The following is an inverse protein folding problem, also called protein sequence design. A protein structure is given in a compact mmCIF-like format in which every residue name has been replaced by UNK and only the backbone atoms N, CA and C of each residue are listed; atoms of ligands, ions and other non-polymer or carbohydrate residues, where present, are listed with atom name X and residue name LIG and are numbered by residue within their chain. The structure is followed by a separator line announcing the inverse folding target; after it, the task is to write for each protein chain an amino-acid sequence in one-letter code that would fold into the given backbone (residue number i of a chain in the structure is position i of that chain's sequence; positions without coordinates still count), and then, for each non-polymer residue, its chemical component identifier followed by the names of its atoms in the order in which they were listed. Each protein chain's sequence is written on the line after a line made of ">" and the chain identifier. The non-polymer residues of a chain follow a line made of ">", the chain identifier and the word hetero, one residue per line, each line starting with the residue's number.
data_IF_029394804732
#
_entry.id   IF_029394804732
#
_cell.length_a   1.000
_cell.length_b   1.000
_cell.length_c   1.000
_cell.angle_alpha   90.00
_cell.angle_beta   90.00
_cell.angle_gamma   90.00
#
_symmetry.space_group_name_H-M   'P 1'
#
loop_
_entity.id
_entity.type
_entity.pdbx_description
1 polymer ?
#
# COMPACT_ATOMS: atom_id res chain seq x y z
N UNK A 1 25.47 -75.71 -25.99
CA UNK A 1 27.01 -75.75 -26.89
C UNK A 1 27.07 -74.01 -27.11
N UNK A 2 27.99 -73.56 -26.05
CA UNK A 2 28.18 -72.20 -25.94
C UNK A 2 28.34 -71.52 -27.27
N UNK A 3 27.60 -70.29 -27.36
CA UNK A 3 28.49 -68.76 -27.76
C UNK A 3 28.36 -67.88 -27.41
N UNK A 4 29.02 -66.83 -26.81
CA UNK A 4 29.16 -65.60 -26.41
C UNK A 4 29.55 -64.27 -26.99
N UNK A 5 28.55 -63.10 -26.21
CA UNK A 5 28.61 -61.99 -27.47
C UNK A 5 28.62 -60.75 -26.43
N UNK A 6 29.45 -60.11 -25.94
CA UNK A 6 29.70 -59.13 -24.60
C UNK A 6 28.93 -57.54 -25.38
N UNK A 7 28.40 -57.16 -24.71
CA UNK A 7 28.14 -55.67 -24.92
C UNK A 7 29.23 -54.74 -23.89
N UNK A 8 29.69 -54.16 -23.95
CA UNK A 8 30.47 -53.22 -23.53
C UNK A 8 30.10 -51.84 -23.01
N UNK A 9 29.47 -51.61 -21.99
CA UNK A 9 28.31 -50.91 -21.33
C UNK A 9 29.46 -49.39 -20.84
N UNK A 10 29.84 -48.73 -21.36
CA UNK A 10 30.34 -47.07 -21.36
C UNK A 10 29.86 -46.33 -20.03
N UNK A 11 30.61 -46.70 -18.63
CA UNK A 11 29.93 -45.32 -18.42
C UNK A 11 30.44 -43.88 -18.99
N UNK A 12 29.36 -42.98 -18.61
CA UNK A 12 29.36 -41.48 -19.33
C UNK A 12 29.42 -41.14 -17.22
N UNK A 13 30.19 -41.01 -17.27
CA UNK A 13 30.35 -39.72 -15.43
C UNK A 13 29.74 -38.66 -15.87
N UNK A 14 29.05 -38.29 -14.99
CA UNK A 14 27.92 -37.04 -14.60
C UNK A 14 29.18 -36.01 -13.91
N UNK A 15 29.57 -35.16 -14.85
CA UNK A 15 30.62 -34.47 -14.01
C UNK A 15 29.85 -33.06 -13.17
N UNK A 16 29.61 -32.49 -11.96
CA UNK A 16 28.70 -31.87 -11.22
C UNK A 16 29.30 -30.71 -11.63
N UNK A 17 29.00 -29.65 -12.43
CA UNK A 17 29.27 -28.63 -12.21
C UNK A 17 29.28 -27.89 -10.69
N UNK A 18 30.47 -27.83 -10.16
CA UNK A 18 30.52 -27.05 -8.96
C UNK A 18 30.62 -25.44 -9.05
N UNK A 19 29.46 -25.25 -9.45
CA UNK A 19 29.94 -23.40 -9.57
C UNK A 19 30.03 -22.85 -8.19
N UNK A 20 31.80 -22.63 -8.10
CA UNK A 20 31.79 -22.06 -6.78
C UNK A 20 31.48 -20.74 -6.67
N UNK A 21 29.62 -20.13 -5.93
CA UNK A 21 29.44 -19.07 -5.74
C UNK A 21 30.34 -18.35 -5.50
N UNK A 22 31.00 -17.33 -5.86
CA UNK A 22 31.89 -16.23 -5.41
C UNK A 22 31.13 -15.13 -4.15
N UNK A 23 31.27 -15.18 -3.04
CA UNK A 23 30.11 -14.20 -2.11
C UNK A 23 29.64 -13.25 -2.72
N UNK A 24 28.30 -13.24 -2.48
CA UNK A 24 27.73 -11.91 -2.60
C UNK A 24 27.63 -10.40 -2.89
N UNK A 25 26.76 -10.19 -4.59
CA UNK A 25 26.63 -9.32 -4.89
C UNK A 25 26.15 -7.96 -4.00
N UNK A 26 25.68 -8.39 -2.52
CA UNK A 26 25.57 -7.16 -1.49
C UNK A 26 27.46 -6.74 -1.06
N UNK A 27 28.06 -7.53 -1.54
CA UNK A 27 29.57 -7.08 -1.03
C UNK A 27 30.34 -5.67 -2.06
N UNK A 28 29.32 -5.41 -2.95
CA UNK A 28 29.69 -4.16 -3.52
C UNK A 28 29.32 -2.89 -3.50
N UNK A 29 28.93 -2.78 -2.03
CA UNK A 29 28.50 -1.30 -1.89
C UNK A 29 29.66 -0.82 -0.85
N UNK A 30 30.44 -0.66 -1.38
CA UNK A 30 31.92 0.54 -0.90
C UNK A 30 31.57 1.89 -0.98
N UNK A 31 30.13 2.44 -0.75
CA UNK A 31 29.67 3.98 -0.86
C UNK A 31 28.72 4.45 -0.22
N UNK A 32 27.62 3.24 0.19
CA UNK A 32 26.47 3.69 0.88
C UNK A 32 26.19 3.20 2.18
N UNK A 33 26.08 3.87 3.35
CA UNK A 33 26.29 3.70 4.64
C UNK A 33 24.82 2.88 5.13
N UNK A 34 24.75 1.74 6.05
CA UNK A 34 23.77 1.07 6.38
C UNK A 34 23.17 2.05 7.34
N UNK A 35 21.88 2.51 7.80
CA UNK A 35 21.13 2.45 8.29
C UNK A 35 21.42 1.92 9.58
N UNK A 36 21.14 2.35 10.81
CA UNK A 36 20.81 1.80 11.82
C UNK A 36 19.64 0.42 12.44
N UNK A 37 18.84 1.03 12.00
CA UNK A 37 17.23 0.08 11.70
C UNK A 37 17.66 -0.95 10.57
N UNK A 38 18.79 -0.92 9.69
CA UNK A 38 18.68 -1.38 8.63
C UNK A 38 19.02 -2.58 8.63
N UNK A 39 18.57 -3.56 8.05
CA UNK A 39 19.35 -5.67 7.72
C UNK A 39 19.10 -5.76 6.56
N UNK A 40 20.38 -6.27 5.94
CA UNK A 40 20.78 -6.89 4.67
C UNK A 40 20.95 -7.86 4.93
N UNK A 41 19.47 -8.66 3.42
CA UNK A 41 19.11 -9.27 3.68
C UNK A 41 19.52 -10.27 2.21
N UNK A 42 20.27 -11.59 1.58
CA UNK A 42 21.08 -11.58 0.52
C UNK A 42 20.19 -12.52 0.01
N UNK A 43 19.41 -12.54 -1.19
CA UNK A 43 18.25 -13.35 -1.72
C UNK A 43 18.43 -14.79 -1.92
N UNK A 44 20.23 -15.22 -1.82
CA UNK A 44 21.02 -16.31 -2.21
C UNK A 44 20.58 -16.96 -1.19
N UNK A 45 20.73 -16.42 0.32
CA UNK A 45 20.81 -16.92 1.76
C UNK A 45 19.65 -17.74 1.74
N UNK A 46 18.40 -17.19 1.15
CA UNK A 46 17.24 -18.10 1.16
C UNK A 46 16.69 -18.70 0.00
N UNK A 47 17.34 -18.37 -1.33
CA UNK A 47 16.41 -18.90 -2.40
C UNK A 47 16.51 -20.61 -2.34
N UNK A 48 17.10 -21.43 -1.89
CA UNK A 48 17.09 -23.05 -1.58
C UNK A 48 17.02 -23.15 -0.01
N UNK A 49 15.91 -23.43 0.41
CA UNK A 49 15.65 -23.75 1.50
C UNK A 49 16.20 -25.30 1.55
N UNK A 50 16.89 -25.23 2.98
CA UNK A 50 17.51 -26.86 2.64
C UNK A 50 17.00 -27.75 3.32
N UNK A 51 17.28 -29.12 3.40
CA UNK A 51 16.74 -30.29 3.33
C UNK A 51 15.71 -30.35 4.41
N UNK A 52 16.45 -29.40 6.09
CA UNK A 52 15.91 -28.81 7.51
C UNK A 52 15.15 -27.54 7.75
N UNK A 53 15.06 -27.30 6.14
CA UNK A 53 14.40 -25.40 6.21
C UNK A 53 12.73 -26.28 6.43
N UNK A 54 12.31 -25.31 6.42
CA UNK A 54 10.55 -24.79 7.14
C UNK A 54 10.01 -24.20 5.76
N UNK A 55 8.82 -24.33 5.53
CA UNK A 55 8.37 -23.99 4.37
C UNK A 55 7.07 -22.75 5.49
N UNK A 56 6.87 -21.49 4.76
CA UNK A 56 5.49 -20.90 5.49
C UNK A 56 4.57 -21.38 4.88
N UNK A 57 3.92 -21.73 6.12
CA UNK A 57 2.58 -22.25 5.96
C UNK A 57 1.12 -21.46 5.42
N UNK A 58 1.65 -20.07 5.58
CA UNK A 58 0.57 -18.90 5.62
C UNK A 58 0.90 -17.95 5.03
N UNK A 59 0.23 -17.37 3.98
CA UNK A 59 0.09 -15.87 3.65
C UNK A 59 0.47 -14.90 4.61
N UNK A 60 0.07 -15.28 5.89
CA UNK A 60 0.13 -14.10 6.77
C UNK A 60 1.11 -14.66 7.67
N UNK A 61 1.88 -15.81 7.68
CA UNK A 61 3.41 -15.63 8.45
C UNK A 61 4.56 -14.62 7.71
N UNK A 62 4.72 -14.13 8.52
CA UNK A 62 6.07 -13.12 7.97
C UNK A 62 7.05 -13.60 7.94
N UNK A 63 7.87 -12.68 6.79
CA UNK A 63 8.89 -12.87 6.28
C UNK A 63 10.14 -12.29 7.42
N UNK A 64 10.90 -12.69 8.52
CA UNK A 64 11.63 -12.07 8.85
C UNK A 64 12.83 -13.18 9.47
N UNK A 65 13.62 -13.58 8.50
CA UNK A 65 15.21 -14.59 8.46
C UNK A 65 16.14 -14.19 9.61
N UNK A 66 15.97 -12.71 9.95
CA UNK A 66 16.67 -12.84 10.94
C UNK A 66 16.16 -12.45 12.42
N UNK A 67 14.75 -12.85 12.75
CA UNK A 67 14.63 -12.26 13.86
C UNK A 67 14.26 -11.16 14.47
N UNK A 68 14.69 -10.37 13.62
CA UNK A 68 15.34 -8.44 14.11
C UNK A 68 13.49 -8.26 15.29
N UNK A 69 13.34 -7.26 15.96
CA UNK A 69 12.46 -6.78 16.58
C UNK A 69 11.83 -5.74 15.97
N UNK A 70 10.61 -5.59 15.27
CA UNK A 70 10.34 -4.59 14.76
C UNK A 70 10.15 -2.96 15.52
N UNK A 71 9.90 -1.97 15.01
CA UNK A 71 9.95 -1.87 13.36
C UNK A 71 11.61 -1.91 13.38
N UNK A 72 11.88 -2.20 11.82
CA UNK A 72 13.05 -2.13 11.30
C UNK A 72 13.07 -1.86 9.46
N UNK A 73 14.12 -1.65 8.56
CA UNK A 73 14.37 -2.07 7.36
C UNK A 73 15.04 -3.32 6.84
N UNK A 74 13.85 -4.31 5.91
CA UNK A 74 14.60 -4.91 5.06
C UNK A 74 15.10 -4.71 3.75
N UNK A 75 16.66 -4.99 3.83
CA UNK A 75 17.12 -4.79 2.14
C UNK A 75 17.76 -6.05 1.63
N UNK A 76 16.77 -6.25 0.62
CA UNK A 76 16.96 -7.09 -0.41
C UNK A 76 17.68 -6.36 -1.84
N UNK A 77 18.00 -5.38 -1.82
CA UNK A 77 18.57 -4.53 -2.81
C UNK A 77 18.68 -3.42 -2.61
N UNK A 78 20.17 -3.13 -3.29
CA UNK A 78 21.58 -2.06 -2.87
C UNK A 78 20.61 -0.65 -3.19
N UNK A 79 19.38 -0.76 -4.25
CA UNK A 79 19.26 0.86 -4.34
C UNK A 79 18.24 0.88 -3.20
N UNK A 80 17.35 0.19 -2.28
CA UNK A 80 17.13 0.43 -1.07
C UNK A 80 17.29 1.31 -0.12
N UNK A 81 18.84 1.45 -0.07
CA UNK A 81 19.88 2.02 0.66
C UNK A 81 19.99 3.17 0.02
N UNK A 82 19.89 4.07 -1.02
CA UNK A 82 19.46 5.11 -1.47
C UNK A 82 18.19 6.01 -1.16
N UNK A 83 16.95 4.99 -1.09
CA UNK A 83 15.62 5.73 -0.39
C UNK A 83 15.57 5.62 0.54
N UNK A 84 16.30 4.94 1.73
CA UNK A 84 16.54 4.85 2.75
C UNK A 84 17.31 6.41 3.58
N UNK A 85 18.47 6.17 2.89
CA UNK A 85 19.84 7.31 3.15
C UNK A 85 20.42 6.63 4.74
N UNK A 86 21.52 7.52 5.24
CA UNK A 86 22.31 6.92 5.79
C UNK A 86 21.72 7.19 7.53
N UNK A 87 20.65 8.03 7.47
CA UNK A 87 20.13 8.47 8.74
C UNK A 87 18.88 7.87 9.32
N UNK A 88 18.62 7.11 7.98
CA UNK A 88 17.28 7.06 8.14
C UNK A 88 17.09 5.89 9.63
N UNK A 89 15.42 6.07 9.68
CA UNK A 89 14.58 5.83 10.64
C UNK A 89 12.92 5.92 10.79
N UNK A 90 12.75 4.82 11.72
CA UNK A 90 11.49 4.65 11.77
C UNK A 90 10.86 4.49 13.19
N UNK A 91 10.03 4.81 13.66
CA UNK A 91 8.90 4.92 14.94
C UNK A 91 7.65 5.43 14.89
N UNK A 92 6.56 4.65 15.79
CA UNK A 92 5.17 4.83 15.90
C UNK A 92 5.49 5.99 16.69
N UNK A 93 4.10 7.25 16.23
CA UNK A 93 3.99 8.14 16.48
C UNK A 93 2.51 8.62 17.02
N UNK A 94 1.80 8.04 16.54
CA UNK A 94 0.61 7.81 17.88
C UNK A 94 0.30 6.57 17.59
N UNK A 95 -0.66 6.35 18.60
CA UNK A 95 -1.63 4.63 18.72
C UNK A 95 -2.57 4.30 19.20
N UNK A 96 -3.63 3.79 18.75
CA UNK A 96 -4.69 3.34 19.97
C UNK A 96 -5.06 2.22 19.75
N UNK A 97 -5.03 1.13 20.82
CA UNK A 97 -5.37 -0.24 20.58
C UNK A 97 -6.45 -0.84 20.43
N UNK A 98 -7.67 0.08 20.69
CA UNK A 98 -9.02 -0.42 20.98
C UNK A 98 -9.68 -0.63 19.74
N UNK A 99 -9.52 -0.03 18.65
CA UNK A 99 -9.62 -0.26 17.69
C UNK A 99 -9.24 0.30 16.38
N UNK A 100 -9.43 -0.50 14.85
CA UNK A 100 -8.54 0.13 14.09
C UNK A 100 -8.10 1.54 13.72
N UNK A 101 -7.84 2.18 14.28
CA UNK A 101 -7.60 3.38 14.69
C UNK A 101 -6.92 4.00 13.59
N UNK A 102 -5.82 3.97 12.78
CA UNK A 102 -5.48 4.47 11.64
C UNK A 102 -5.07 3.09 10.88
N UNK A 103 -6.41 3.22 9.95
CA UNK A 103 -6.93 1.90 8.72
C UNK A 103 -6.46 2.36 7.49
N UNK A 104 -6.41 3.61 6.98
CA UNK A 104 -6.94 4.03 5.66
C UNK A 104 -6.73 5.30 5.24
N UNK A 105 -6.47 5.98 3.86
CA UNK A 105 -7.17 7.37 3.68
C UNK A 105 -5.91 8.80 4.27
N UNK A 106 -4.85 8.03 4.25
CA UNK A 106 -3.48 8.55 4.71
C UNK A 106 -3.43 10.22 3.64
N UNK A 107 -3.88 11.40 3.99
CA UNK A 107 -3.87 12.65 3.39
C UNK A 107 -2.89 13.55 3.76
N UNK A 108 -1.76 14.02 3.44
CA UNK A 108 -1.00 15.15 3.91
C UNK A 108 -1.36 16.23 3.72
N UNK A 109 -1.89 17.32 4.44
CA UNK A 109 -2.16 18.75 4.28
C UNK A 109 -1.26 20.00 4.70
N UNK A 110 0.14 20.56 2.96
CA UNK A 110 1.27 20.84 3.63
C UNK A 110 1.03 22.19 4.55
N UNK A 111 -0.49 22.70 4.37
CA UNK A 111 -0.47 24.18 4.71
C UNK A 111 -0.51 24.42 6.24
N UNK A 112 -1.26 23.29 7.00
CA UNK A 112 -1.09 22.80 8.58
C UNK A 112 -0.25 21.63 8.93
N UNK A 113 0.30 21.19 8.19
CA UNK A 113 1.07 19.56 8.10
C UNK A 113 0.96 18.83 9.05
N UNK A 114 -0.53 18.59 8.43
CA UNK A 114 -1.31 18.08 9.64
C UNK A 114 -1.56 16.77 8.55
N UNK A 115 -1.63 15.14 9.17
CA UNK A 115 -2.01 14.48 8.07
C UNK A 115 -3.58 13.18 8.69
N UNK A 116 -4.16 13.98 7.57
CA UNK A 116 -5.67 13.12 7.82
C UNK A 116 -5.78 11.11 7.69
N UNK A 117 -6.79 10.79 8.05
CA UNK A 117 -6.83 9.62 7.84
C UNK A 117 -7.91 8.64 8.18
N UNK A 118 -8.62 7.99 7.79
CA UNK A 118 -9.84 6.95 8.42
C UNK A 118 -9.56 6.03 9.30
N UNK A 119 -10.00 5.90 9.81
CA UNK A 119 -10.41 4.62 11.34
C UNK A 119 -11.03 3.69 10.45
N UNK A 120 -11.00 2.42 10.79
CA UNK A 120 -12.05 1.44 10.33
C UNK A 120 -12.57 0.56 11.53
N UNK A 121 -14.04 0.21 11.26
CA UNK A 121 -14.54 -1.00 12.78
C UNK A 121 -14.25 -2.51 12.15
N UNK A 122 -13.81 -2.70 10.48
CA UNK A 122 -14.01 -4.07 10.31
C UNK A 122 -15.39 -4.74 10.32
N UNK A 123 -15.20 -5.82 10.23
CA UNK A 123 -16.32 -6.49 10.29
C UNK A 123 -17.00 -6.90 11.17
N UNK A 124 -18.47 -6.58 11.26
CA UNK A 124 -19.61 -6.13 12.07
C UNK A 124 -19.14 -5.21 12.97
N UNK A 125 -18.26 -4.08 13.19
CA UNK A 125 -18.02 -3.00 13.45
C UNK A 125 -19.50 -2.07 13.55
N UNK A 126 -19.70 -1.74 14.85
CA UNK A 126 -20.31 -0.16 15.26
C UNK A 126 -19.72 0.77 14.04
N UNK A 127 -20.92 1.96 13.55
CA UNK A 127 -20.44 2.40 12.27
C UNK A 127 -19.32 4.08 13.27
N UNK A 128 -19.82 4.10 14.89
CA UNK A 128 -18.97 4.95 15.47
C UNK A 128 -17.27 4.89 14.96
N UNK A 129 -16.88 3.35 15.08
CA UNK A 129 -15.25 3.20 14.67
C UNK A 129 -15.05 3.55 13.58
N UNK A 130 -15.84 3.89 12.69
CA UNK A 130 -15.21 4.52 11.22
C UNK A 130 -15.52 5.76 11.67
N UNK A 131 -14.32 6.49 11.78
CA UNK A 131 -14.10 8.16 11.85
C UNK A 131 -13.35 8.49 10.85
N UNK A 132 -13.28 9.79 10.62
CA UNK A 132 -11.72 10.87 10.29
C UNK A 132 -11.22 11.46 11.39
N UNK A 133 -9.99 11.42 11.28
CA UNK A 133 -9.22 11.98 12.34
C UNK A 133 -8.08 12.57 11.64
N UNK A 134 -7.29 13.25 12.31
CA UNK A 134 -5.80 13.82 11.74
C UNK A 134 -4.64 13.84 13.05
N UNK A 135 -3.40 13.62 12.99
CA UNK A 135 -2.30 14.08 13.49
C UNK A 135 -1.61 15.29 12.92
N UNK A 136 -0.85 16.18 13.75
CA UNK A 136 -0.09 17.24 14.03
C UNK A 136 1.59 16.74 13.86
N UNK A 137 1.65 16.54 12.17
CA UNK A 137 3.35 16.38 12.33
C UNK A 137 4.36 17.29 13.05
N UNK A 138 3.69 18.75 13.32
CA UNK A 138 4.45 19.98 14.37
C UNK A 138 4.58 19.23 15.31
N UNK A 139 3.78 18.60 16.19
CA UNK A 139 3.40 17.51 17.71
C UNK A 139 4.21 16.61 17.68
N UNK A 140 4.46 15.71 15.97
CA UNK A 140 5.03 14.59 16.58
C UNK A 140 6.71 15.01 16.22
N UNK A 141 7.05 16.61 15.58
CA UNK A 141 8.34 16.66 15.66
C UNK A 141 8.87 17.29 17.03
N UNK A 142 7.83 17.97 17.89
CA UNK A 142 8.30 18.09 19.34
C UNK A 142 8.32 16.99 20.45
N UNK A 143 7.23 16.02 19.80
CA UNK A 143 6.97 15.27 20.96
C UNK A 143 8.62 14.42 20.38
N UNK A 144 9.14 13.54 19.84
CA UNK A 144 10.55 13.26 19.22
C UNK A 144 11.53 14.05 20.12
N UNK A 145 11.26 15.52 19.47
CA UNK A 145 12.76 15.97 20.31
C UNK A 145 12.58 16.13 21.46
N UNK A 146 11.62 16.05 22.16
CA UNK A 146 11.10 16.38 23.99
C UNK A 146 11.54 14.34 24.04
N UNK A 147 11.46 13.45 23.61
CA UNK A 147 11.51 11.97 23.89
C UNK A 147 13.36 11.75 23.99
N UNK A 148 14.00 12.89 22.97
CA UNK A 148 15.47 12.65 23.30
C UNK A 148 16.43 11.84 22.20
N UNK A 149 17.53 11.22 21.52
CA UNK A 149 18.12 10.63 20.77
C UNK A 149 17.61 9.33 20.44
N UNK A 150 17.36 8.77 19.80
CA UNK A 150 16.93 7.39 19.04
C UNK A 150 15.54 6.95 18.22
N UNK A 151 14.60 5.77 18.28
CA UNK A 151 13.76 5.53 18.19
C UNK A 151 12.55 5.27 18.65
N UNK A 152 12.52 5.51 20.53
CA UNK A 152 11.53 5.33 21.01
C UNK A 152 10.51 5.34 20.40
N UNK A 153 9.22 4.69 20.90
CA UNK A 153 7.72 5.43 20.59
C UNK A 153 7.83 6.77 20.98
N UNK A 154 6.62 7.67 20.02
CA UNK A 154 5.83 8.72 20.77
C UNK A 154 4.37 8.88 20.64
N UNK A 155 3.40 9.28 21.55
CA UNK A 155 2.49 9.03 21.25
C UNK A 155 1.78 10.38 21.06
N UNK A 156 1.32 10.69 19.91
CA UNK A 156 0.50 12.30 19.85
C UNK A 156 -0.80 12.07 20.06
N UNK A 157 -1.43 13.14 20.16
CA UNK A 157 -3.21 13.12 20.23
C UNK A 157 -3.80 13.03 18.87
N UNK A 158 -4.28 12.21 18.37
CA UNK A 158 -5.31 12.22 17.23
C UNK A 158 -6.64 12.74 17.25
N UNK A 159 -6.86 13.90 16.80
CA UNK A 159 -7.87 14.79 16.61
C UNK A 159 -9.22 13.87 15.26
N UNK A 160 -10.21 13.58 16.00
CA UNK A 160 -11.32 13.24 15.40
C UNK A 160 -12.05 14.32 14.73
N UNK A 161 -12.54 14.43 13.43
CA UNK A 161 -13.47 15.41 12.82
C UNK A 161 -14.41 15.29 12.65
N UNK A 162 -15.85 16.37 12.64
CA UNK A 162 -17.15 15.86 12.55
C UNK A 162 -17.40 15.82 11.38
N UNK A 163 -17.39 14.61 10.63
CA UNK A 163 -18.32 14.89 9.37
C UNK A 163 -19.92 14.86 8.94
N UNK A 164 -20.21 15.56 8.07
CA UNK A 164 -22.12 15.49 7.90
C UNK A 164 -21.79 13.82 7.89
N UNK A 165 -23.51 13.21 8.10
CA UNK A 165 -24.24 12.08 8.38
C UNK A 165 -24.18 11.62 7.05
N UNK A 166 -23.74 12.71 5.58
CA UNK A 166 -23.56 12.19 4.29
C UNK A 166 -22.26 10.91 3.68
N UNK A 167 -21.22 11.64 4.61
CA UNK A 167 -20.41 10.89 4.65
C UNK A 167 -19.92 9.73 5.56
N UNK A 168 -19.92 8.57 5.27
CA UNK A 168 -19.85 7.32 6.93
C UNK A 168 -19.26 6.31 5.84
N UNK A 169 -18.45 5.44 7.26
CA UNK A 169 -17.35 4.39 6.37
C UNK A 169 -16.51 4.95 5.68
N UNK A 170 -15.77 6.36 5.93
CA UNK A 170 -14.75 6.69 4.67
C UNK A 170 -13.79 5.61 4.57
N UNK A 171 -13.25 5.27 3.42
CA UNK A 171 -12.37 4.09 3.39
C UNK A 171 -10.88 4.96 2.88
N UNK A 172 -10.89 5.41 1.49
CA UNK A 172 -9.82 5.62 1.02
C UNK A 172 -10.07 6.83 0.80
N UNK A 173 -8.94 7.47 0.31
CA UNK A 173 -8.89 9.09 0.18
C UNK A 173 -7.68 9.78 -0.53
N UNK A 174 -7.62 10.64 -1.18
CA UNK A 174 -6.40 11.93 -1.55
C UNK A 174 -6.71 13.30 -1.54
N UNK A 175 -5.84 13.74 -2.07
CA UNK A 175 -5.91 15.63 -1.83
C UNK A 175 -4.39 16.00 -1.88
N UNK A 176 -4.82 17.38 -2.06
CA UNK A 176 -5.56 18.27 -2.09
C UNK A 176 -6.25 18.54 -3.19
N UNK A 177 -7.69 18.21 -3.50
CA UNK A 177 -8.28 18.72 -4.89
C UNK A 177 -8.88 20.10 -4.33
N UNK A 178 -8.35 20.96 -5.19
CA UNK A 178 -9.03 22.64 -4.78
C UNK A 178 -9.66 22.84 -3.51
N UNK A 179 -8.28 22.65 -2.67
CA UNK A 179 -7.49 22.95 -1.41
C UNK A 179 -8.95 21.23 -0.82
N UNK A 180 -9.55 20.93 -0.86
CA UNK A 180 -10.14 20.14 -0.24
C UNK A 180 -9.61 18.65 -0.26
N UNK A 181 -10.33 17.59 0.90
CA UNK A 181 -9.30 16.41 0.92
C UNK A 181 -10.71 15.55 0.18
N UNK A 182 -10.57 14.73 -0.66
CA UNK A 182 -11.30 14.01 -1.35
C UNK A 182 -11.36 12.45 -1.01
N UNK A 183 -12.74 12.35 -0.48
CA UNK A 183 -12.95 10.94 0.40
C UNK A 183 -13.69 10.00 -0.62
N UNK A 184 -13.28 8.78 -0.36
CA UNK A 184 -14.19 7.51 -0.48
C UNK A 184 -14.78 6.76 -0.01
N UNK A 185 -15.77 6.49 0.38
CA UNK A 185 -16.87 5.60 1.45
C UNK A 185 -17.00 4.42 1.00
N UNK A 186 -17.11 3.26 1.51
CA UNK A 186 -18.11 2.24 1.85
C UNK A 186 -19.58 1.94 1.74
N UNK A 187 -20.09 3.49 2.27
CA UNK A 187 -21.53 3.42 2.40
C UNK A 187 -21.98 2.95 4.11
N UNK A 188 -22.99 2.63 4.02
CA UNK A 188 -24.12 2.34 5.58
C UNK A 188 -25.38 2.26 4.67
N UNK A 189 -25.73 0.98 4.66
CA UNK A 189 -27.01 0.40 4.83
C UNK A 189 -27.95 1.18 3.66
N UNK A 190 -28.47 2.18 3.97
CA UNK A 190 -29.61 3.10 2.64
C UNK A 190 -28.42 4.27 2.02
N UNK A 191 -27.00 4.40 2.76
CA UNK A 191 -26.82 5.59 2.38
C UNK A 191 -25.52 4.88 1.44
N UNK A 192 -25.49 5.12 0.38
CA UNK A 192 -24.65 4.59 -1.17
C UNK A 192 -22.89 5.15 -0.53
N UNK A 193 -22.11 4.37 -1.30
CA UNK A 193 -20.91 4.88 -1.59
C UNK A 193 -20.90 5.87 -2.14
N UNK A 194 -19.70 6.35 -2.28
CA UNK A 194 -19.93 8.43 -2.45
C UNK A 194 -18.10 8.58 -2.66
N UNK A 195 -18.50 9.44 -3.41
CA UNK A 195 -17.14 10.10 -3.81
C UNK A 195 -17.63 11.73 -3.35
N UNK A 196 -16.33 11.90 -2.52
CA UNK A 196 -16.96 13.77 -2.13
C UNK A 196 -15.63 14.52 -1.64
N UNK A 197 -16.18 15.79 -1.66
CA UNK A 197 -15.01 16.64 -1.44
C UNK A 197 -15.63 17.30 -0.17
N UNK A 198 -14.61 17.49 1.06
CA UNK A 198 -14.13 17.84 2.87
C UNK A 198 -13.23 18.95 2.82
N UNK A 199 -14.30 19.80 3.38
CA UNK A 199 -12.95 21.34 3.73
C UNK A 199 -11.99 20.77 4.99
N UNK A 200 -10.19 21.14 4.79
CA UNK A 200 -9.72 19.89 5.96
C UNK A 200 -9.86 21.24 6.79
N UNK A 201 -10.43 22.35 7.11
CA UNK A 201 -10.72 22.95 8.51
C UNK A 201 -12.34 23.34 8.76
N UNK A 202 -12.42 23.48 9.96
CA UNK A 202 -13.44 23.65 10.51
C UNK A 202 -14.62 24.80 9.84
N UNK A 203 -15.77 24.15 9.53
CA UNK A 203 -16.71 23.04 9.97
C UNK A 203 -16.55 22.03 9.00
N UNK A 204 -15.82 21.69 8.47
CA UNK A 204 -15.33 20.23 8.00
C UNK A 204 -16.37 20.15 6.96
N UNK A 205 -17.16 21.59 6.31
CA UNK A 205 -18.15 21.08 5.43
C UNK A 205 -17.95 19.98 4.07
N UNK A 206 -18.90 19.31 3.48
CA UNK A 206 -18.69 17.98 2.89
C UNK A 206 -19.87 18.31 1.02
N UNK A 207 -19.01 17.83 0.20
CA UNK A 207 -19.95 17.86 -0.90
C UNK A 207 -19.92 16.67 -1.45
N UNK A 208 -21.30 15.70 -1.68
CA UNK A 208 -21.00 14.51 -2.36
C UNK A 208 -20.87 14.56 -4.01
N UNK A 209 -20.16 14.42 -5.11
CA UNK A 209 -19.82 14.45 -5.81
C UNK A 209 -20.57 13.49 -6.67
N UNK A 210 -20.15 12.15 -7.12
CA UNK A 210 -20.87 10.96 -6.83
C UNK A 210 -21.14 9.83 -6.16
N UNK A 211 -22.44 8.96 -6.41
CA UNK A 211 -22.52 8.35 -5.40
C UNK A 211 -23.25 6.71 -6.30
N UNK A 212 -23.18 6.88 -7.47
CA UNK A 212 -24.11 5.80 -8.28
C UNK A 212 -23.36 5.84 -10.13
N UNK A 213 -23.57 4.54 -10.81
CA UNK A 213 -22.88 4.38 -12.01
C UNK A 213 -24.38 4.76 -13.11
N UNK A 214 -24.94 4.97 -13.31
CA UNK A 214 -26.46 5.60 -13.98
C UNK A 214 -27.56 4.46 -13.56
N UNK A 215 -27.56 5.35 -12.38
CA UNK A 215 -28.93 4.62 -11.36
C UNK A 215 -28.04 2.96 -10.33
N UNK A 216 -27.32 2.92 -10.93
CA UNK A 216 -26.75 1.68 -10.27
C UNK A 216 -25.70 1.49 -8.97
N UNK A 217 -26.32 1.74 -7.78
CA UNK A 217 -25.38 1.74 -6.64
C UNK A 217 -24.02 1.02 -7.18
N UNK A 218 -22.36 1.34 -6.44
CA UNK A 218 -21.67 0.88 -5.97
C UNK A 218 -21.70 0.14 -5.24
N UNK A 219 -20.37 -0.86 -5.32
CA UNK A 219 -19.89 -1.93 -4.20
C UNK A 219 -20.12 -1.18 -3.08
N UNK A 220 -18.63 -0.77 -3.33
CA UNK A 220 -18.07 0.31 -2.31
C UNK A 220 -16.77 0.40 -2.31
N UNK A 221 -16.90 2.01 -2.65
CA UNK A 221 -15.46 2.89 -2.75
C UNK A 221 -14.35 2.23 -2.54
N UNK A 222 -13.19 1.97 -2.59
CA UNK A 222 -12.23 1.54 -1.93
C UNK A 222 -11.02 2.72 -1.59
N UNK A 223 -10.35 3.14 -2.84
CA UNK A 223 -9.51 4.43 -2.84
C UNK A 223 -9.89 5.37 -4.45
N UNK A 224 -8.66 6.29 -4.19
CA UNK A 224 -9.24 7.26 -5.36
C UNK A 224 -7.56 8.47 -4.79
N UNK A 225 -7.70 8.66 -6.64
CA UNK A 225 -6.08 9.51 -6.86
C UNK A 225 -6.81 10.45 -8.12
N UNK A 226 -6.40 11.21 -7.95
CA UNK A 226 -6.41 12.18 -8.73
C UNK A 226 -4.88 11.81 -9.99
N UNK A 227 -5.37 12.02 -11.02
CA UNK A 227 -4.65 11.88 -12.04
C UNK A 227 -4.20 13.48 -12.45
N UNK A 228 -2.53 13.09 -12.62
CA UNK A 228 -1.41 14.28 -12.89
C UNK A 228 -2.41 14.74 -14.42
N UNK A 229 -1.81 15.91 -14.41
CA UNK A 229 -1.91 16.37 -15.71
C UNK A 229 -3.70 16.72 -16.19
N UNK A 230 -4.05 15.41 -16.06
CA UNK A 230 -5.73 15.61 -16.01
C UNK A 230 -6.83 16.04 -15.11
N UNK A 231 -6.65 16.17 -13.95
CA UNK A 231 -7.02 16.39 -12.91
C UNK A 231 -8.86 15.25 -12.65
N UNK A 232 -8.79 14.40 -13.35
CA UNK A 232 -9.90 13.56 -13.70
C UNK A 232 -9.25 13.01 -11.73
N UNK A 233 -10.65 12.20 -11.45
CA UNK A 233 -10.48 11.15 -10.38
C UNK A 233 -10.70 9.75 -10.25
N UNK A 234 -9.81 8.96 -10.31
CA UNK A 234 -9.77 7.55 -11.03
C UNK A 234 -9.94 6.63 -9.35
N UNK A 235 -10.91 6.07 -9.03
CA UNK A 235 -11.40 5.24 -8.05
C UNK A 235 -11.20 3.86 -8.17
N UNK A 236 -11.39 3.05 -7.50
CA UNK A 236 -11.61 1.64 -6.91
C UNK A 236 -13.29 1.12 -6.50
N UNK A 237 -13.85 0.40 -7.37
CA UNK A 237 -15.03 -0.10 -6.52
C UNK A 237 -14.51 -1.91 -6.20
N UNK A 238 -15.64 -1.95 -5.05
CA UNK A 238 -14.84 -3.67 -4.49
C UNK A 238 -16.03 -3.82 -3.53
N UNK A 239 -15.99 -5.07 -2.94
CA UNK A 239 -16.97 -5.78 -2.95
C UNK A 239 -16.87 -5.53 -1.15
N UNK A 240 -15.60 -4.48 -0.17
CA UNK A 240 -15.61 -4.83 0.68
C UNK A 240 -16.94 -4.89 1.94
N UNK A 241 -17.27 -3.24 1.53
CA UNK A 241 -18.49 -2.64 2.32
C UNK A 241 -19.88 -4.19 2.56
N UNK A 242 -19.81 -5.02 1.46
CA UNK A 242 -20.71 -6.07 1.45
C UNK A 242 -19.76 -7.23 3.21
N UNK A 243 -18.90 -7.19 2.80
CA UNK A 243 -17.88 -8.92 3.78
C UNK A 243 -17.83 -8.15 4.90
N UNK A 244 -18.11 -6.27 4.89
CA UNK A 244 -18.14 -5.98 6.11
C UNK A 244 -19.45 -6.00 6.71
N UNK A 245 -20.68 -6.21 6.32
CA UNK A 245 -22.31 -6.24 6.27
C UNK A 245 -22.35 -4.40 6.31
N UNK A 246 -21.79 -3.76 5.90
CA UNK A 246 -21.96 -2.11 5.68
C UNK A 246 -23.01 -2.12 4.69
N UNK A 247 -22.95 -2.97 3.05
CA UNK A 247 -23.41 -2.83 2.42
C UNK A 247 -24.30 -4.13 1.64
N UNK A 248 -25.54 -3.91 1.00
CA UNK A 248 -26.01 -5.15 0.32
C UNK A 248 -25.28 -5.78 -0.28
N UNK A 249 -25.60 -7.07 -0.99
CA UNK A 249 -24.84 -8.20 -1.94
C UNK A 249 -24.64 -6.81 -3.43
N UNK A 250 -23.32 -7.25 -3.54
CA UNK A 250 -22.54 -6.38 -5.04
C UNK A 250 -23.37 -6.23 -6.37
N UNK A 251 -23.96 -5.06 -6.66
CA UNK A 251 -24.16 -5.15 -8.15
C UNK A 251 -23.46 -5.00 -9.41
N UNK A 252 -22.75 -4.43 -9.20
CA UNK A 252 -21.64 -4.07 -10.13
C UNK A 252 -20.08 -5.10 -10.22
N UNK A 253 -19.21 -4.96 -10.94
CA UNK A 253 -18.21 -5.78 -11.36
C UNK A 253 -17.03 -5.17 -10.40
N UNK A 254 -15.81 -5.66 -9.67
CA UNK A 254 -15.08 -4.90 -9.79
C UNK A 254 -13.98 -3.98 -10.03
N UNK A 255 -14.30 -3.27 -10.46
CA UNK A 255 -13.76 -2.36 -11.39
C UNK A 255 -12.99 -0.66 -11.04
N UNK A 256 -12.40 -0.50 -11.71
CA UNK A 256 -12.15 0.90 -11.63
C UNK A 256 -12.32 1.68 -12.64
N UNK A 257 -12.62 2.97 -12.02
CA UNK A 257 -13.77 3.93 -12.53
C UNK A 257 -12.78 5.18 -13.08
N UNK A 258 -13.02 6.19 -13.85
CA UNK A 258 -12.50 7.84 -13.66
C UNK A 258 -14.16 8.16 -13.42
N UNK A 259 -14.19 9.73 -12.79
CA UNK A 259 -14.95 10.57 -12.70
C UNK A 259 -14.43 12.19 -13.49
N UNK A 260 -15.42 12.68 -13.76
CA UNK A 260 -14.45 14.22 -14.48
C UNK A 260 -15.55 15.19 -13.60
N UNK A 261 -14.71 15.75 -13.05
CA UNK A 261 -15.79 16.56 -12.12
C UNK A 261 -16.44 17.47 -12.88
N UNK A 262 -16.06 18.02 -13.75
CA UNK A 262 -16.49 19.21 -14.75
C UNK A 262 -17.50 19.30 -15.48
N UNK A 263 -17.38 17.51 -16.00
CA UNK A 263 -18.70 17.38 -17.09
C UNK A 263 -19.56 16.35 -15.82
N UNK A 264 -19.26 16.16 -14.78
CA UNK A 264 -20.33 14.60 -14.12
C UNK A 264 -19.73 13.55 -14.88
N UNK A 265 -18.69 12.77 -16.15
CA UNK A 265 -18.51 12.16 -16.65
C UNK A 265 -18.45 10.72 -16.04
N UNK A 266 -18.84 9.87 -15.84
CA UNK A 266 -18.14 8.69 -15.24
C UNK A 266 -18.21 7.38 -16.06
N UNK A 267 -17.04 6.19 -16.00
CA UNK A 267 -17.00 5.73 -17.38
C UNK A 267 -15.80 4.28 -16.32
N UNK A 268 -16.11 3.34 -16.81
CA UNK A 268 -14.63 2.40 -16.71
C UNK A 268 -13.54 2.27 -17.12
N UNK A 269 -12.26 2.40 -16.53
CA UNK A 269 -11.19 2.36 -17.67
C UNK A 269 -10.80 1.21 -17.49
N UNK A 270 -10.34 0.54 -16.47
CA UNK A 270 -9.87 -0.93 -16.17
C UNK A 270 -11.26 -2.00 -15.50
N UNK A 271 -10.87 -3.82 -15.97
CA UNK A 271 -11.45 -4.45 -15.17
C UNK A 271 -10.88 -5.92 -14.90
N UNK A 272 -11.55 -6.97 -14.86
CA UNK A 272 -11.03 -8.19 -14.72
C UNK A 272 -9.99 -8.54 -13.33
N UNK A 273 -10.44 -7.68 -12.28
CA UNK A 273 -9.84 -7.86 -11.16
C UNK A 273 -10.67 -9.08 -10.44
N UNK A 274 -10.27 -9.39 -9.41
CA UNK A 274 -11.11 -9.94 -8.00
C UNK A 274 -10.95 -9.03 -7.05
N UNK A 275 -10.00 -8.61 -6.40
CA UNK A 275 -10.52 -7.06 -5.55
C UNK A 275 -9.71 -5.95 -6.16
N UNK A 276 -9.85 -5.19 -6.87
CA UNK A 276 -9.00 -4.35 -7.00
C UNK A 276 -9.25 -3.54 -5.92
N UNK A 277 -7.83 -2.94 -5.25
CA UNK A 277 -7.58 -2.33 -4.04
C UNK A 277 -6.71 -0.49 -4.42
N UNK A 278 -6.02 -0.15 -3.76
CA UNK A 278 -5.27 0.94 -3.91
C UNK A 278 -4.65 0.75 -5.33
N UNK A 279 -4.35 2.44 -5.78
CA UNK A 279 -4.01 2.59 -7.23
C UNK A 279 -2.99 4.13 -7.01
N UNK A 280 -2.19 3.95 -8.13
CA UNK A 280 -1.32 5.14 -8.30
C UNK A 280 -0.78 5.31 -9.22
N UNK A 281 -0.41 6.85 -9.88
CA UNK A 281 -0.09 7.19 -10.72
C UNK A 281 1.27 7.37 -10.96
N UNK A 282 2.40 7.54 -12.03
CA UNK A 282 3.63 7.87 -12.24
C UNK A 282 3.69 9.45 -12.60
N UNK A 283 4.26 9.93 -11.88
CA UNK A 283 4.32 11.80 -11.83
C UNK A 283 3.85 11.76 -13.31
N UNK A 284 4.48 11.74 -14.50
CA UNK A 284 3.71 11.84 -16.03
C UNK A 284 2.17 11.86 -16.50
N UNK A 285 1.65 10.68 -15.37
CA UNK A 285 0.67 10.31 -15.63
C UNK A 285 0.41 9.11 -16.71
N UNK A 286 1.58 8.09 -17.14
CA UNK A 286 1.46 7.51 -18.44
C UNK A 286 1.38 6.54 -17.74
N UNK A 287 1.65 5.97 -16.59
CA UNK A 287 1.56 4.64 -15.83
C UNK A 287 0.55 4.86 -14.99
N UNK A 288 -0.40 3.68 -15.04
CA UNK A 288 -1.11 3.31 -13.30
C UNK A 288 -0.51 2.08 -12.97
N UNK A 289 -0.74 2.25 -12.02
CA UNK A 289 -0.61 1.10 -10.90
C UNK A 289 -1.79 0.57 -10.05
N UNK A 290 -2.50 -0.41 -9.95
CA UNK A 290 -3.64 -0.93 -9.40
C UNK A 290 -3.42 -2.32 -8.54
N UNK A 291 -3.25 -2.29 -7.40
CA UNK A 291 -3.72 -3.47 -6.25
C UNK A 291 -4.59 -4.27 -6.63
N UNK A 292 -4.61 -5.91 -6.85
CA UNK A 292 -5.64 -6.26 -6.38
C UNK A 292 -5.37 -7.53 -5.53
N UNK A 293 -6.48 -7.78 -4.70
CA UNK A 293 -6.27 -8.27 -2.99
C UNK A 293 -7.38 -9.21 -2.93
N UNK A 294 -7.19 -9.99 -3.98
CA UNK A 294 -8.24 -11.13 -4.52
C UNK A 294 -7.91 -12.64 -3.30
N UNK A 295 -6.69 -12.55 -3.02
CA UNK A 295 -6.30 -13.48 -2.13
C UNK A 295 -7.06 -13.36 -0.11
N UNK A 296 -7.64 -11.90 -0.39
CA UNK A 296 -8.75 -11.36 0.72
C UNK A 296 -9.84 -12.14 0.61
N UNK A 297 -10.45 -12.87 1.06
CA UNK A 297 -12.20 -13.45 0.52
C UNK A 297 -13.15 -13.29 1.64
N UNK A 298 -12.35 -12.17 2.66
CA UNK A 298 -13.28 -11.24 3.94
C UNK A 298 -13.83 -12.01 4.84
N UNK A 299 -14.96 -12.79 5.08
CA UNK A 299 -15.59 -13.55 6.20
C UNK A 299 -14.80 -15.07 5.71
N UNK A 300 -14.39 -15.43 4.75
CA UNK A 300 -14.33 -16.62 4.27
C UNK A 300 -12.44 -16.76 4.75
N UNK A 301 -11.86 -15.35 5.13
CA UNK A 301 -10.56 -15.81 4.93
C UNK A 301 -9.54 -15.97 4.17
N UNK A 302 -8.63 -15.97 4.18
CA UNK A 302 -7.32 -15.37 3.14
C UNK A 302 -7.48 -17.29 2.19
N UNK A 303 -7.34 -16.90 0.70
CA UNK A 303 -7.45 -17.75 -0.17
C UNK A 303 -5.94 -17.32 -1.06
N UNK A 304 -4.77 -18.08 -0.31
CA UNK A 304 -3.44 -17.64 -1.31
C UNK A 304 -3.22 -18.46 -2.80
N UNK A 305 -4.06 -18.99 -3.62
CA UNK A 305 -4.09 -19.05 -4.57
C UNK A 305 -4.83 -18.04 -5.54
N UNK A 306 -5.18 -17.17 -5.07
CA UNK A 306 -5.86 -15.73 -5.84
C UNK A 306 -4.92 -14.91 -5.71
N UNK A 307 -5.27 -13.16 -6.15
CA UNK A 307 -4.38 -12.43 -6.45
C UNK A 307 -3.65 -11.77 -4.80
N UNK A 308 -2.50 -11.35 -5.17
CA UNK A 308 -1.87 -10.66 -3.95
C UNK A 308 -0.83 -9.97 -4.53
N UNK A 309 -0.82 -9.11 -5.87
CA UNK A 309 -0.74 -8.93 -6.83
C UNK A 309 -0.81 -7.50 -8.07
N UNK A 310 0.35 -6.41 -7.49
CA UNK A 310 0.06 -5.17 -8.26
C UNK A 310 0.21 -5.70 -9.60
N UNK A 311 -1.04 -4.66 -10.59
CA UNK A 311 -0.78 -4.44 -11.99
C UNK A 311 -0.70 -3.32 -12.53
N UNK A 312 0.48 -3.71 -13.49
CA UNK A 312 0.52 -1.85 -14.36
C UNK A 312 -0.06 -1.70 -15.59
N UNK A 313 -0.44 -0.40 -16.00
CA UNK A 313 -1.07 -0.33 -17.05
C UNK A 313 -0.79 0.61 -17.78
N UNK A 314 -0.55 0.71 -19.15
CA UNK A 314 -0.19 2.08 -20.05
C UNK A 314 -1.68 3.40 -19.79
N UNK A 315 -1.82 4.43 -19.36
CA UNK A 315 -2.79 5.43 -19.74
C UNK A 315 -2.87 5.74 -21.41
N UNK A 316 -4.23 5.54 -22.11
CA UNK A 316 -4.26 6.04 -23.19
C UNK A 316 -5.02 7.86 -22.88
N UNK A 317 -4.13 8.51 -23.89
CA UNK A 317 -3.72 9.73 -23.27
C UNK A 317 -5.23 10.57 -23.59
N UNK A 318 -5.84 9.60 -24.85
CA UNK A 318 -7.05 10.33 -25.30
C UNK A 318 -8.64 10.14 -24.11
N UNK A 319 -8.74 9.00 -24.28
CA UNK A 319 -9.92 8.06 -23.42
C UNK A 319 -9.58 8.18 -22.09
N UNK A 320 -8.07 8.60 -21.58
CA UNK A 320 -7.78 7.83 -20.04
C UNK A 320 -7.99 6.39 -20.15
N UNK A 321 -8.18 5.69 -20.91
CA UNK A 321 -8.63 3.88 -21.03
C UNK A 321 -7.55 3.38 -20.10
N UNK A 322 -7.08 2.74 -19.24
CA UNK A 322 -5.88 1.55 -18.67
C UNK A 322 -5.89 0.41 -19.69
N UNK A 323 -4.76 0.07 -20.58
CA UNK A 323 -4.30 -0.57 -21.68
C UNK A 323 -3.02 -1.54 -21.20
N UNK A 324 -2.81 -2.41 -21.43
CA UNK A 324 -1.16 -2.88 -21.64
C UNK A 324 -1.77 -3.82 -20.36
N UNK A 325 -2.38 -4.24 -19.40
CA UNK A 325 -2.29 -5.04 -18.25
C UNK A 325 -1.48 -6.01 -18.41
N UNK A 326 -0.52 -5.56 -17.06
CA UNK A 326 0.88 -6.20 -16.82
C UNK A 326 0.96 -6.51 -15.41
N UNK A 327 2.18 -7.79 -15.19
CA UNK A 327 2.03 -8.12 -13.56
C UNK A 327 3.24 -7.07 -13.26
N UNK A 328 3.17 -6.38 -12.13
CA UNK A 328 4.47 -5.74 -11.83
C UNK A 328 5.12 -6.22 -10.47
N UNK A 329 4.42 -6.53 -9.60
CA UNK A 329 4.97 -7.20 -8.01
C UNK A 329 3.79 -8.33 -7.80
N UNK A 330 4.25 -9.02 -7.62
CA UNK A 330 3.68 -10.10 -6.38
C UNK A 330 4.05 -10.01 -5.02
N UNK A 331 3.19 -10.06 -4.17
CA UNK A 331 3.96 -9.44 -2.61
C UNK A 331 4.12 -10.53 -2.11
N UNK A 332 4.88 -10.16 -0.86
CA UNK A 332 5.50 -11.13 -0.13
C UNK A 332 4.30 -12.25 0.94
N UNK A 333 3.93 -10.82 2.02
CA UNK A 333 2.86 -11.04 2.77
C UNK A 333 1.78 -10.04 2.43
N UNK A 334 0.42 -11.12 2.89
CA UNK A 334 -0.87 -10.55 2.95
C UNK A 334 -1.36 -10.02 1.35
N UNK A 335 -2.02 -9.27 1.36
CA UNK A 335 -2.60 -8.53 0.22
C UNK A 335 -1.24 -6.65 0.08
N UNK A 336 -1.42 -6.66 -1.45
CA UNK A 336 -1.33 -5.66 -1.67
C UNK A 336 -2.51 -4.06 -1.39
N UNK A 337 -2.45 -3.71 -0.33
CA UNK A 337 -3.29 -2.41 -0.14
C UNK A 337 -3.41 -0.96 -1.10
N UNK A 338 -2.95 0.11 -0.13
CA UNK A 338 -2.84 1.31 -0.16
C UNK A 338 -1.48 1.56 -0.90
N UNK A 339 -1.78 2.55 -2.47
CA UNK A 339 -0.26 2.45 -3.24
C UNK A 339 0.03 3.74 -3.13
N UNK A 340 1.55 3.80 -3.20
CA UNK A 340 2.76 5.25 -3.26
C UNK A 340 3.49 4.98 -4.28
N UNK A 341 3.70 6.31 -4.50
CA UNK A 341 5.27 6.48 -5.52
C UNK A 341 5.96 7.39 -5.03
N UNK A 342 7.17 7.24 -5.00
CA UNK A 342 7.88 8.34 -4.46
C UNK A 342 8.32 9.33 -6.15
N UNK A 343 9.15 9.91 -6.04
CA UNK A 343 9.83 10.86 -7.15
C UNK A 343 11.00 10.05 -8.02
N UNK A 344 10.93 8.87 -7.70
CA UNK A 344 12.05 8.59 -8.41
C UNK A 344 11.54 7.36 -9.18
N UNK A 345 9.81 7.34 -8.66
CA UNK A 345 9.22 6.06 -9.27
C UNK A 345 9.10 4.77 -8.80
N UNK A 346 9.82 4.63 -7.88
CA UNK A 346 10.24 3.36 -6.89
C UNK A 346 8.16 3.24 -6.21
N UNK A 347 7.65 2.03 -6.13
CA UNK A 347 6.17 1.65 -5.99
C UNK A 347 6.28 1.57 -4.81
N UNK A 348 5.83 1.19 -3.47
CA UNK A 348 5.53 1.28 -2.11
C UNK A 348 3.84 0.77 -2.52
N UNK A 349 3.56 -0.30 -1.18
CA UNK A 349 2.51 -0.36 -0.94
C UNK A 349 2.40 -1.13 0.43
N UNK A 350 1.49 -0.72 1.51
CA UNK A 350 0.60 -1.27 2.52
C UNK A 350 0.75 -2.60 2.31
N UNK A 351 1.04 -3.77 3.21
CA UNK A 351 1.26 -5.45 2.94
C UNK A 351 0.78 -5.44 4.64
N UNK A 352 1.23 -6.91 4.25
CA UNK A 352 0.98 -7.87 5.75
C UNK A 352 2.22 -7.70 7.00
N UNK A 353 3.13 -7.05 6.55
CA UNK A 353 3.88 -7.04 7.37
C UNK A 353 4.84 -5.85 7.41
N UNK A 354 4.02 -4.67 6.91
CA UNK A 354 4.31 -2.84 6.95
C UNK A 354 3.83 -2.70 5.50
N UNK A 355 5.48 -2.16 4.86
CA UNK A 355 5.56 -1.55 3.66
C UNK A 355 6.26 -2.19 2.76
N UNK A 356 6.07 -2.33 1.17
CA UNK A 356 7.14 -3.17 0.42
C UNK A 356 7.29 -1.96 -0.41
N UNK A 357 8.81 -1.61 -0.94
CA UNK A 357 9.47 -1.20 -2.30
C UNK A 357 9.75 -1.87 -2.96
N UNK A 358 9.32 -1.14 -4.57
CA UNK A 358 9.82 -1.89 -5.74
C UNK A 358 10.42 -1.04 -6.70
N UNK A 359 11.55 -1.18 -7.36
CA UNK A 359 11.98 -0.28 -8.70
C UNK A 359 11.11 -0.53 -9.70
N UNK A 360 10.90 0.82 -10.45
CA UNK A 360 10.47 0.73 -11.59
C UNK A 360 10.24 -0.72 -12.69
N UNK A 361 11.22 -1.34 -12.30
CA UNK A 361 11.25 -2.60 -13.22
C UNK A 361 10.32 -4.02 -12.74
N UNK A 362 9.51 -2.93 -11.13
CA UNK A 362 9.54 -4.30 -10.30
C UNK A 362 10.17 -5.40 -9.10
N UNK A 363 11.42 -4.78 -9.41
CA UNK A 363 12.44 -5.51 -8.45
C UNK A 363 12.11 -5.05 -7.01
N UNK A 364 11.71 -6.05 -6.04
CA UNK A 364 11.36 -6.00 -4.60
C UNK A 364 12.81 -5.41 -4.34
N UNK A 365 12.82 -4.23 -3.63
CA UNK A 365 13.95 -3.16 -2.88
C UNK A 365 14.35 -3.58 -1.91
N UNK A 366 13.05 -3.17 -1.03
CA UNK A 366 12.87 -3.43 0.41
C UNK A 366 11.80 -3.46 1.07
N UNK A 367 11.72 -3.25 2.69
CA UNK A 367 10.33 -3.65 3.36
C UNK A 367 10.64 -2.35 4.39
N UNK A 368 9.58 -1.78 4.76
CA UNK A 368 9.63 -1.12 6.33
C UNK A 368 9.03 -2.04 6.88
N UNK A 369 9.87 -2.87 7.68
CA UNK A 369 8.89 -4.16 8.32
C UNK A 369 8.59 -3.66 9.88
N UNK A 370 7.11 -3.72 10.03
CA UNK A 370 6.48 -3.44 11.19
C UNK A 370 6.03 -4.50 12.06
N UNK A 371 6.18 -5.72 11.20
CA UNK A 371 5.39 -7.09 12.25
C UNK A 371 4.21 -6.77 12.24
N UNK A 372 3.17 -6.22 11.64
CA UNK A 372 1.77 -6.05 11.75
C UNK A 372 1.38 -5.39 10.12
N UNK A 373 0.30 -5.72 9.87
CA UNK A 373 -0.59 -4.85 8.72
C UNK A 373 -0.34 -3.38 8.80
N UNK A 374 0.01 -3.07 7.27
CA UNK A 374 -0.16 -1.88 6.83
C UNK A 374 -1.29 -1.72 5.74
N UNK A 375 -2.46 -1.01 5.70
CA UNK A 375 -3.20 -0.65 5.20
C UNK A 375 -2.69 0.25 3.84
N UNK A 376 -2.32 1.54 4.40
CA UNK A 376 -2.02 2.59 3.62
C UNK A 376 -0.81 3.71 4.22
N UNK A 377 -0.06 4.52 3.23
CA UNK A 377 0.79 5.35 3.57
C UNK A 377 0.53 6.57 2.62
N UNK A 378 1.81 7.41 3.29
CA UNK A 378 1.72 9.16 2.58
C UNK A 378 2.89 9.39 2.70
N UNK A 379 3.30 9.93 1.42
CA UNK A 379 4.51 10.81 1.40
C UNK A 379 4.06 12.56 2.04
N UNK A 380 4.37 12.76 3.66
CA UNK A 380 4.11 13.50 3.93
C UNK A 380 5.32 14.78 3.60
N UNK A 381 5.54 15.28 2.35
CA UNK A 381 6.31 15.89 1.62
C UNK A 381 8.13 15.38 2.15
N UNK A 382 9.01 15.39 1.83
CA UNK A 382 10.30 15.04 1.43
C UNK A 382 10.79 14.52 2.40
N UNK A 383 11.24 12.85 2.61
CA UNK A 383 11.62 12.33 3.40
C UNK A 383 10.83 12.17 4.66
N UNK A 384 10.25 12.10 4.81
CA UNK A 384 8.50 11.64 5.64
C UNK A 384 7.82 10.83 5.12
N UNK A 385 7.84 9.63 5.21
CA UNK A 385 6.88 8.89 5.03
C UNK A 385 5.87 8.33 5.95
N UNK A 386 4.57 8.73 6.22
CA UNK A 386 3.66 8.42 7.26
C UNK A 386 3.25 6.86 6.76
N UNK A 387 3.12 5.95 7.81
CA UNK A 387 2.43 4.50 7.51
C UNK A 387 1.66 4.15 8.35
N UNK A 388 0.57 3.63 7.83
CA UNK A 388 -0.91 3.49 8.88
C UNK A 388 -1.14 1.97 8.94
N UNK A 389 -1.14 1.50 10.50
CA UNK A 389 -0.45 0.37 11.03
C UNK A 389 -2.19 -0.49 11.69
N UNK A 390 -3.39 0.00 11.20
CA UNK A 390 -4.23 -0.25 12.55
C UNK A 390 -3.81 0.05 13.42
N UNK A 391 -3.73 0.11 14.27
CA UNK A 391 -3.78 0.65 15.77
C UNK A 391 -2.16 1.69 15.93
N UNK A 392 -1.62 1.54 15.17
CA UNK A 392 -0.83 3.15 15.06
C UNK A 392 -0.11 3.39 13.96
N UNK A 393 0.23 4.62 13.38
CA UNK A 393 0.95 5.52 12.86
C UNK A 393 2.33 5.09 13.00
N UNK A 394 3.26 4.94 12.03
CA UNK A 394 4.33 4.87 12.10
C UNK A 394 5.26 6.51 11.35
N UNK A 395 6.28 7.07 11.57
CA UNK A 395 6.49 7.69 10.85
C UNK A 395 8.28 7.31 10.65
N UNK A 396 8.66 7.21 9.27
CA UNK A 396 9.76 6.85 8.64
C UNK A 396 10.48 8.07 8.07
N UNK A 397 11.64 8.27 8.71
CA UNK A 397 12.60 9.75 8.03
C UNK A 397 13.46 9.26 7.71
N UNK A 398 13.73 9.31 5.61
CA UNK A 398 14.47 8.75 5.07
C UNK A 398 14.75 9.53 3.79
N UNK A 399 15.37 9.16 2.95
CA UNK A 399 16.39 10.24 2.11
C UNK A 399 14.96 10.15 0.49
N UNK A 400 14.15 9.82 0.39
CA UNK A 400 13.51 9.33 -0.88
C UNK A 400 12.48 10.72 -0.85
N UNK A 401 12.56 11.30 -2.10
CA UNK A 401 11.60 12.19 -2.12
C UNK A 401 10.06 12.09 -2.87
N UNK A 402 9.48 12.65 -2.05
CA UNK A 402 7.58 12.98 -2.26
C UNK A 402 7.82 13.16 -3.67
N UNK A 403 6.56 12.29 -3.84
CA UNK A 403 6.04 12.44 -5.29
C UNK A 403 4.92 13.94 -5.48
N UNK A 404 5.18 14.85 -5.07
CA UNK A 404 4.24 15.71 -5.09
C UNK A 404 3.55 16.52 -6.45
N UNK A 405 2.46 15.26 -6.13
CA UNK A 405 1.61 15.69 -7.45
C UNK A 405 0.88 17.01 -7.00
N UNK A 406 0.81 18.48 -7.62
CA UNK A 406 0.28 18.97 -7.54
C UNK A 406 -1.33 18.99 -7.88
N UNK A 407 -2.44 19.51 -7.49
CA UNK A 407 -3.42 19.05 -7.79
C UNK A 407 -4.02 20.75 -8.00
N UNK A 408 -4.69 21.22 -8.68
CA UNK A 408 -5.38 22.13 -8.91
C UNK A 408 -6.27 23.22 -7.42
#
# INVERSE_FOLDING_TARGET
>A
MLATSSIVATVVGLTAWACAATPSQLKATTAIAVPPQAVLLDPLAFNVLSLNGSFRESATEFFNPTNTTPPFFQVFHPDFLKILGPTANIRAVAANPTFLFAHEAPIWAPKTDEVFFASAGGAMAAIDQYQVSKISLRDVAAAIKASGPGVTPVNVTATKIDLPETIQATNGGTGLFYGNLVLVTDGNGPLPPSLALVNPAPPYNATVLLDNFFGRQFNSLNDVKIHPGSNKLFFTDSTYGYFYQLRPPPLLPNQVYRFDPDTGSVRVVADGFDKCNGLAFTPDGKTAFVGDSGSNDGLLGTNQTKAATIYAFDIDAKSMAFTNRRVFAYIDTGIPDGIQLDAAGNVYAGTGDGAQVWGQDGTLLGKFFLGTVSSNLIFAGDGRLVILADTAIYLAEIAAKANMLSFP
#
